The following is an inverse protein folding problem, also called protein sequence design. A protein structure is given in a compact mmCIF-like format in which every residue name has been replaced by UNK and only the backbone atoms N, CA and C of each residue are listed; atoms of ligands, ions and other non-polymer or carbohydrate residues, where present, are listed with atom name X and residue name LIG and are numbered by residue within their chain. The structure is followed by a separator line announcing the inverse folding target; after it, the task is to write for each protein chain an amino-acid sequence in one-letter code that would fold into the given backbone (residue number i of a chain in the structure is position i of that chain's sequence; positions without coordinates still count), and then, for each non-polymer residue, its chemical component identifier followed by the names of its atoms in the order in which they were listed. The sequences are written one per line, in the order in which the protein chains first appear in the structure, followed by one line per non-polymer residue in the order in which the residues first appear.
data_IF_797356198580
#
_entry.id   IF_797356198580
#
_cell.length_a   1.000
_cell.length_b   1.000
_cell.length_c   1.000
_cell.angle_alpha   90.00
_cell.angle_beta   90.00
_cell.angle_gamma   90.00
#
_symmetry.space_group_name_H-M   'P 1'
#
loop_
_entity.id
_entity.type
_entity.pdbx_description
1 polymer ?
#
# COMPACT_ATOMS: atom_id res chain seq x y z
N UNK A 1 18.05 11.53 8.44
CA UNK A 1 17.65 10.36 7.79
C UNK A 1 17.08 9.12 7.81
N UNK A 2 17.77 8.42 8.60
CA UNK A 2 17.42 7.22 9.53
C UNK A 2 15.68 6.97 9.44
N UNK A 3 15.97 8.35 11.29
CA UNK A 3 14.52 7.94 12.07
C UNK A 3 13.71 8.49 11.14
N UNK A 4 13.41 8.98 10.01
CA UNK A 4 12.49 9.75 9.05
C UNK A 4 12.15 8.30 8.69
N UNK A 5 13.24 7.51 7.83
CA UNK A 5 12.28 6.36 6.92
C UNK A 5 11.97 5.30 7.61
N UNK A 6 12.55 4.97 8.74
CA UNK A 6 11.71 4.42 10.10
C UNK A 6 9.77 4.50 9.89
N UNK A 7 10.28 6.11 10.42
CA UNK A 7 8.39 6.59 10.42
C UNK A 7 7.66 6.64 9.38
N UNK A 8 8.62 6.75 8.01
CA UNK A 8 7.32 6.99 6.97
C UNK A 8 7.19 5.57 6.66
N UNK A 9 8.19 4.50 6.80
CA UNK A 9 8.28 2.98 6.53
C UNK A 9 6.99 2.40 7.33
N UNK A 10 6.73 3.02 8.66
CA UNK A 10 5.53 2.41 9.64
C UNK A 10 4.16 2.67 9.11
N UNK A 11 4.45 4.44 8.89
CA UNK A 11 2.96 4.83 7.93
C UNK A 11 2.51 4.27 7.18
N UNK A 12 3.36 4.26 6.40
CA UNK A 12 3.14 3.73 4.74
C UNK A 12 2.31 1.98 4.77
N UNK A 13 2.79 1.23 6.16
CA UNK A 13 2.35 -0.31 5.99
C UNK A 13 1.54 -0.21 6.49
N UNK A 14 0.96 0.89 7.46
CA UNK A 14 -0.08 1.20 7.87
C UNK A 14 -1.52 1.69 6.90
N UNK A 15 -1.28 2.57 5.98
CA UNK A 15 -2.07 2.86 5.08
C UNK A 15 -1.89 1.74 3.77
N UNK A 16 -0.90 1.36 3.69
CA UNK A 16 -1.32 -0.28 2.43
C UNK A 16 -1.90 -1.31 3.14
N UNK A 17 -1.80 -1.30 4.46
CA UNK A 17 -2.97 -2.05 5.45
C UNK A 17 -4.44 -1.84 5.61
N UNK A 18 -4.49 -0.69 5.68
CA UNK A 18 -5.97 -0.53 6.15
C UNK A 18 -6.95 0.63 5.00
N UNK A 19 -6.15 1.29 4.14
CA UNK A 19 -6.83 1.29 3.24
C UNK A 19 -7.75 0.28 1.98
N UNK A 20 -6.89 -0.61 1.40
CA UNK A 20 -7.84 -1.99 1.11
C UNK A 20 -8.86 -2.71 1.70
N UNK A 21 -8.66 -2.84 3.03
CA UNK A 21 -9.10 -3.40 3.69
C UNK A 21 -10.71 -2.49 4.38
N UNK A 22 -10.43 -1.06 4.59
CA UNK A 22 -11.56 0.14 4.22
C UNK A 22 -12.40 0.03 3.01
N UNK A 23 -11.80 -0.05 2.02
CA UNK A 23 -12.67 0.07 0.80
C UNK A 23 -13.66 -1.52 0.47
N UNK A 24 -12.89 -2.71 1.05
CA UNK A 24 -13.40 -3.76 0.60
C UNK A 24 -15.04 -4.10 1.44
N UNK A 25 -14.46 -3.03 2.99
CA UNK A 25 -15.38 -3.22 3.83
C UNK A 25 -16.78 -1.99 3.70
N UNK A 26 -16.64 -1.18 2.80
CA UNK A 26 -17.72 -0.07 2.50
C UNK A 26 -17.93 -0.23 1.16
N UNK A 27 -17.82 -1.44 0.67
CA UNK A 27 -18.28 -1.63 -1.09
C UNK A 27 -19.16 -2.97 -1.23
N UNK A 28 -20.02 -2.85 -2.19
CA UNK A 28 -20.57 -3.92 -2.55
C UNK A 28 -20.14 -5.29 -2.70
N UNK A 29 -20.63 -6.47 -2.08
CA UNK A 29 -19.60 -7.54 -2.98
C UNK A 29 -19.19 -7.70 -3.91
N UNK A 30 -20.21 -7.30 -5.14
CA UNK A 30 -20.17 -7.82 -6.78
C UNK A 30 -19.38 -6.99 -7.17
N UNK A 31 -18.48 -5.54 -6.73
CA UNK A 31 -17.51 -4.38 -7.22
C UNK A 31 -16.16 -5.19 -5.92
N UNK A 32 -16.32 -5.43 -5.16
CA UNK A 32 -14.88 -5.47 -3.75
C UNK A 32 -13.55 -5.37 -4.86
N UNK A 33 -13.58 -6.60 -5.65
CA UNK A 33 -12.57 -6.88 -6.36
C UNK A 33 -12.27 -5.83 -7.59
N UNK A 34 -13.00 -5.67 -8.50
CA UNK A 34 -12.89 -4.54 -8.96
C UNK A 34 -12.44 -3.17 -8.80
N UNK A 35 -12.81 -2.37 -7.61
CA UNK A 35 -12.44 -1.51 -6.71
C UNK A 35 -10.50 -2.18 -6.16
N UNK A 36 -10.30 -2.94 -5.54
CA UNK A 36 -8.87 -3.06 -5.34
C UNK A 36 -8.41 -3.05 -6.62
N UNK A 37 -8.59 -3.64 -7.76
CA UNK A 37 -7.82 -3.73 -8.72
C UNK A 37 -7.42 -2.49 -9.67
N UNK A 38 -8.43 -1.65 -9.53
CA UNK A 38 -8.15 -0.13 -9.66
C UNK A 38 -7.60 0.89 -8.63
N UNK A 39 -7.31 0.07 -7.19
CA UNK A 39 -6.44 0.69 -6.40
C UNK A 39 -4.88 0.82 -7.24
N UNK A 40 -5.03 -0.78 -7.23
CA UNK A 40 -3.43 -1.08 -7.61
C UNK A 40 -2.83 -0.72 -9.00
N UNK A 41 -3.96 -0.38 -9.67
CA UNK A 41 -3.58 -0.15 -11.31
C UNK A 41 -3.06 1.36 -11.05
N UNK A 42 -3.69 2.14 -10.24
CA UNK A 42 -3.84 3.66 -9.83
C UNK A 42 -2.24 3.94 -9.22
N UNK A 43 -1.42 2.92 -8.64
CA UNK A 43 0.18 2.87 -8.36
C UNK A 43 0.98 3.29 -9.86
N UNK A 44 0.21 2.66 -11.06
CA UNK A 44 1.01 2.77 -11.80
C UNK A 44 1.15 3.77 -12.58
N UNK A 45 0.70 4.84 -12.86
CA UNK A 45 0.41 6.52 -13.10
C UNK A 45 1.04 7.25 -11.92
N UNK A 46 1.00 7.05 -10.36
CA UNK A 46 1.52 7.42 -9.04
C UNK A 46 3.21 7.47 -9.51
N UNK A 47 3.73 6.10 -10.03
CA UNK A 47 5.22 5.82 -9.86
C UNK A 47 5.45 7.00 -10.97
N UNK A 48 4.92 6.88 -12.53
CA UNK A 48 5.27 7.40 -13.67
C UNK A 48 5.27 9.16 -13.38
N UNK A 49 4.51 9.55 -12.71
CA UNK A 49 4.26 10.88 -12.11
C UNK A 49 5.74 11.21 -11.02
N UNK A 50 6.10 10.59 -10.24
CA UNK A 50 7.52 10.25 -9.95
C UNK A 50 8.47 10.41 -10.89
N UNK A 51 8.32 9.69 -11.54
CA UNK A 51 9.30 9.45 -12.37
C UNK A 51 9.38 10.96 -13.27
N UNK A 52 8.65 11.28 -14.13
CA UNK A 52 8.55 12.44 -14.32
C UNK A 52 9.24 13.82 -13.59
N UNK A 53 8.67 13.98 -12.33
CA UNK A 53 9.47 15.02 -11.36
C UNK A 53 10.34 14.76 -11.39
N UNK A 54 11.16 13.88 -10.84
CA UNK A 54 12.21 12.90 -10.70
C UNK A 54 13.35 13.37 -11.80
N UNK A 55 12.41 12.99 -13.24
CA UNK A 55 13.89 13.76 -14.34
C UNK A 55 13.77 15.34 -14.62
N UNK A 56 12.34 15.94 -14.25
CA UNK A 56 12.34 17.37 -14.82
C UNK A 56 13.51 18.48 -12.94
N UNK A 57 13.48 17.70 -12.03
CA UNK A 57 14.67 18.65 -10.73
C UNK A 57 16.32 18.56 -10.83
N UNK A 58 16.86 17.55 -11.90
CA UNK A 58 17.95 17.33 -12.12
C UNK A 58 18.75 18.82 -12.39
N UNK A 59 18.21 19.37 -13.59
CA UNK A 59 18.31 20.63 -13.88
C UNK A 59 18.38 22.18 -13.39
N UNK A 60 17.92 22.04 -12.01
CA UNK A 60 17.60 22.71 -10.94
C UNK A 60 18.91 22.86 -9.92
N UNK A 61 19.99 21.92 -10.05
CA UNK A 61 20.46 21.83 -9.10
C UNK A 61 20.88 22.14 -7.83
N UNK A 62 21.38 21.37 -6.81
CA UNK A 62 21.41 21.24 -5.02
C UNK A 62 20.24 20.36 -4.67
N UNK A 63 20.45 20.50 -3.01
CA UNK A 63 19.93 19.68 -2.32
C UNK A 63 18.17 19.32 -2.49
N UNK A 64 17.82 20.67 -3.03
CA UNK A 64 15.94 20.62 -3.27
C UNK A 64 16.07 19.47 -3.98
N UNK A 65 16.73 19.28 -5.04
CA UNK A 65 16.08 18.28 -6.02
C UNK A 65 15.58 16.34 -5.71
N UNK A 66 16.19 16.69 -3.91
CA UNK A 66 16.27 15.22 -3.11
C UNK A 66 14.65 15.74 -1.97
N UNK A 67 14.54 16.62 -1.65
CA UNK A 67 13.48 16.80 -0.76
C UNK A 67 12.07 17.27 -1.53
N UNK A 68 12.43 17.91 -2.77
CA UNK A 68 11.27 18.07 -3.45
C UNK A 68 9.98 17.40 -3.69
N UNK A 69 10.53 16.20 -4.36
CA UNK A 69 9.48 14.74 -3.88
C UNK A 69 8.99 14.58 -3.15
N UNK A 70 9.69 14.65 -1.51
CA UNK A 70 9.39 14.54 -0.59
C UNK A 70 8.23 15.18 0.30
N UNK A 71 8.57 16.30 -0.26
CA UNK A 71 7.55 17.66 0.21
C UNK A 71 6.46 17.38 -0.81
N UNK A 72 6.41 17.19 -2.27
CA UNK A 72 4.90 17.13 -2.60
C UNK A 72 4.28 15.87 -2.25
N UNK A 73 4.96 14.84 -1.98
CA UNK A 73 4.28 13.85 -1.24
C UNK A 73 3.40 14.43 0.23
N UNK A 74 3.80 15.41 0.81
CA UNK A 74 3.44 15.53 1.81
C UNK A 74 1.91 16.37 1.73
N UNK A 75 1.67 17.50 0.49
CA UNK A 75 0.61 17.50 0.10
C UNK A 75 -1.14 16.39 -0.04
N UNK A 76 -0.27 15.24 -0.67
CA UNK A 76 -1.54 14.56 -0.59
C UNK A 76 -1.67 13.72 0.12
N UNK A 77 -0.87 13.93 1.87
CA UNK A 77 -1.61 13.27 2.89
C UNK A 77 -2.10 14.72 3.27
N UNK A 78 -2.36 15.43 3.32
CA UNK A 78 -3.09 16.97 3.88
C UNK A 78 -4.69 16.42 3.08
N UNK A 79 -4.74 16.65 2.08
CA UNK A 79 -5.69 16.58 1.15
C UNK A 79 -6.66 14.69 1.43
N UNK A 80 -5.77 14.19 2.06
CA UNK A 80 -6.57 12.69 2.62
C UNK A 80 -6.90 12.75 3.57
N UNK A 81 -6.43 13.62 4.47
CA UNK A 81 -6.55 14.10 6.18
C UNK A 81 -7.46 14.88 6.25
N UNK A 82 -8.10 15.93 5.14
CA UNK A 82 -8.96 16.69 4.64
C UNK A 82 -10.01 16.07 4.30
N UNK A 83 -9.99 14.99 3.84
CA UNK A 83 -11.41 13.94 3.11
C UNK A 83 -11.85 13.70 4.07
N UNK A 84 -11.27 12.52 5.23
CA UNK A 84 -11.02 11.64 5.96
C UNK A 84 -12.06 11.69 6.68
N UNK A 85 -12.58 12.85 6.98
CA UNK A 85 -13.85 13.43 7.94
C UNK A 85 -15.18 13.19 6.97
N UNK A 86 -14.87 13.74 5.70
CA UNK A 86 -16.29 13.22 4.96
C UNK A 86 -16.23 11.50 4.61
N UNK A 87 -15.80 11.01 4.47
CA UNK A 87 -15.48 9.01 4.09
C UNK A 87 -16.64 8.42 5.51
N UNK A 88 -17.58 7.62 4.98
CA UNK A 88 -18.16 7.02 5.52
C UNK A 88 -17.35 6.21 6.19
N UNK A 89 -17.76 5.53 7.65
CA UNK A 89 -16.76 4.79 8.43
C UNK A 89 -17.14 3.45 8.07
N UNK A 90 -16.10 2.35 8.18
CA UNK A 90 -16.22 0.93 8.08
C UNK A 90 -17.19 0.61 8.81
N UNK A 91 -17.78 -0.81 8.16
CA UNK A 91 -19.09 -1.18 8.79
C UNK A 91 -18.93 -2.03 10.33
N UNK A 92 -17.73 -2.61 10.42
CA UNK A 92 -16.84 -3.18 11.30
C UNK A 92 -16.53 -2.75 12.49
N UNK A 93 -16.67 -1.39 11.87
CA UNK A 93 -16.31 -0.06 13.11
C UNK A 93 -17.42 0.42 13.93
N UNK A 94 -18.28 0.71 12.93
CA UNK A 94 -19.72 1.04 13.52
C UNK A 94 -20.32 -0.21 14.40
N UNK A 95 -20.56 -1.27 13.92
CA UNK A 95 -20.69 -2.16 14.57
C UNK A 95 -20.23 -2.41 16.31
N UNK A 96 -18.44 -2.24 15.91
CA UNK A 96 -17.75 -2.43 17.56
C UNK A 96 -18.21 -1.11 18.22
N UNK A 97 -19.02 0.02 18.05
CA UNK A 97 -18.72 1.29 18.59
C UNK A 97 -20.08 1.63 18.86
N UNK A 98 -21.00 1.07 17.76
CA UNK A 98 -22.07 1.77 17.97
C UNK A 98 -23.14 0.74 18.10
N UNK A 99 -24.24 0.55 18.85
CA UNK A 99 -25.55 -0.31 19.63
C UNK A 99 -26.73 0.14 18.39
N UNK A 100 -26.77 -0.92 17.49
CA UNK A 100 -27.31 -1.33 16.57
C UNK A 100 -28.38 -0.48 16.02
N UNK A 101 -28.28 0.64 15.37
CA UNK A 101 -29.54 1.43 15.00
C UNK A 101 -29.18 1.75 13.34
N UNK A 102 -28.16 1.77 12.48
CA UNK A 102 -28.17 1.96 10.90
C UNK A 102 -28.61 0.33 10.07
N UNK A 103 -30.42 0.32 9.62
CA UNK A 103 -31.02 -0.81 9.86
C UNK A 103 -31.08 -1.56 8.39
N UNK A 104 -30.69 -0.85 7.71
CA UNK A 104 -30.84 -1.37 6.00
C UNK A 104 -30.07 -2.52 5.51
N UNK A 105 -28.62 -2.01 5.55
CA UNK A 105 -27.61 -3.05 5.11
C UNK A 105 -27.06 -4.38 5.44
N UNK A 106 -27.61 -4.75 7.09
CA UNK A 106 -27.77 -5.17 8.13
C UNK A 106 -27.53 -6.91 7.94
N UNK A 107 -28.29 -7.94 7.33
CA UNK A 107 -28.33 -9.04 7.26
C UNK A 107 -27.47 -9.59 6.54
N UNK A 108 -26.87 -9.33 5.85
CA UNK A 108 -25.86 -10.13 4.67
C UNK A 108 -24.87 -9.96 5.57
N UNK A 109 -24.14 -9.23 6.24
CA UNK A 109 -23.50 -8.01 7.13
C UNK A 109 -23.21 -9.05 8.21
N UNK A 110 -24.39 -9.09 8.55
CA UNK A 110 -24.57 -9.24 10.26
C UNK A 110 -23.69 -10.45 10.63
N UNK A 111 -24.46 -11.95 9.46
CA UNK A 111 -24.16 -12.81 9.21
C UNK A 111 -22.46 -13.12 8.85
N UNK A 112 -22.03 -12.61 8.15
CA UNK A 112 -20.15 -12.83 7.81
C UNK A 112 -19.50 -12.17 9.43
N UNK A 113 -19.91 -11.05 10.05
CA UNK A 113 -19.43 -10.30 11.16
C UNK A 113 -19.40 -11.77 12.16
N UNK A 114 -20.80 -12.26 12.39
CA UNK A 114 -21.06 -13.04 13.18
C UNK A 114 -20.47 -14.62 12.62
N UNK A 115 -20.37 -14.71 12.14
CA UNK A 115 -19.45 -16.11 11.88
C UNK A 115 -17.78 -15.61 11.96
N UNK A 116 -17.03 -14.63 11.84
CA UNK A 116 -15.74 -13.86 11.59
C UNK A 116 -15.75 -13.82 13.40
N UNK A 117 -16.31 -13.27 14.51
CA UNK A 117 -16.50 -13.05 15.49
C UNK A 117 -16.90 -14.06 16.61
N UNK A 118 -17.46 -15.36 15.93
CA UNK A 118 -17.56 -16.68 16.49
C UNK A 118 -16.23 -17.44 16.29
N UNK A 119 -16.07 -17.43 14.90
CA UNK A 119 -14.46 -18.08 14.44
C UNK A 119 -13.09 -16.56 14.65
N UNK A 120 -13.32 -16.07 15.56
CA UNK A 120 -12.24 -14.83 15.71
C UNK A 120 -11.23 -15.95 16.06
N UNK A 121 -10.18 -16.00 15.35
CA UNK A 121 -9.03 -16.79 16.04
C UNK A 121 -7.87 -16.13 16.65
N UNK A 122 -7.41 -16.15 17.82
CA UNK A 122 -6.63 -15.89 18.90
C UNK A 122 -4.98 -15.81 17.82
N UNK A 123 -3.93 -15.31 18.33
CA UNK A 123 -2.83 -15.21 17.22
C UNK A 123 -2.03 -16.28 17.68
N UNK A 124 -2.17 -17.42 18.60
CA UNK A 124 -1.78 -18.74 19.35
C UNK A 124 -2.52 -19.49 18.73
N UNK A 125 -3.94 -19.59 18.23
CA UNK A 125 -4.54 -20.64 17.52
C UNK A 125 -4.57 -20.46 16.55
N UNK A 126 -3.58 -19.26 15.42
CA UNK A 126 -3.29 -19.93 13.96
C UNK A 126 -2.08 -21.16 13.87
N UNK A 127 -1.63 -21.38 14.81
CA UNK A 127 -0.26 -22.29 14.91
C UNK A 127 -1.27 -23.39 15.31
N UNK A 128 -1.95 -23.79 16.23
CA UNK A 128 -3.08 -24.99 16.37
C UNK A 128 -3.79 -25.19 15.92
N UNK A 129 -3.93 -26.67 15.45
CA UNK A 129 -5.07 -26.98 14.49
C UNK A 129 -6.02 -27.21 15.50
N UNK A 130 -6.82 -26.43 15.38
CA UNK A 130 -8.19 -26.26 16.12
C UNK A 130 -9.46 -27.31 15.54
N UNK A 131 -10.48 -27.92 15.73
CA UNK A 131 -11.57 -28.59 15.60
C UNK A 131 -12.38 -28.28 14.19
N UNK A 132 -12.57 -27.27 14.43
CA UNK A 132 -13.21 -26.30 13.31
C UNK A 132 -12.91 -25.53 12.49
N UNK A 133 -11.17 -25.94 12.30
CA UNK A 133 -10.36 -25.27 10.99
C UNK A 133 -10.70 -24.55 9.86
N UNK A 134 -11.31 -23.56 9.35
CA UNK A 134 -11.20 -22.72 8.19
C UNK A 134 -9.83 -22.75 6.99
N UNK A 135 -8.86 -23.95 7.71
CA UNK A 135 -7.61 -23.89 6.99
C UNK A 135 -6.98 -22.74 7.07
N UNK A 136 -7.08 -21.93 8.55
CA UNK A 136 -6.34 -20.35 8.27
C UNK A 136 -5.20 -20.10 7.98
N UNK A 137 -4.45 -21.44 8.55
CA UNK A 137 -3.28 -21.55 8.22
C UNK A 137 -2.70 -21.57 6.70
N UNK A 138 -3.88 -22.30 6.17
CA UNK A 138 -3.49 -22.39 4.45
C UNK A 138 -3.34 -20.64 4.18
N UNK A 139 -4.73 -19.91 4.52
CA UNK A 139 -4.56 -18.83 4.17
C UNK A 139 -3.79 -18.06 4.80
N UNK A 140 -3.32 -17.96 5.40
CA UNK A 140 -2.02 -17.39 5.82
C UNK A 140 -0.48 -17.75 5.17
N UNK A 141 -0.65 -19.11 5.13
CA UNK A 141 0.55 -19.41 4.08
C UNK A 141 0.14 -18.94 2.59
N UNK A 142 -0.59 -19.01 2.36
CA UNK A 142 -1.20 -18.32 0.79
C UNK A 142 -0.84 -17.06 0.54
N UNK A 143 -1.60 -15.90 1.85
CA UNK A 143 -1.32 -14.74 1.89
C UNK A 143 0.10 -14.37 2.03
N UNK A 144 1.10 -14.91 2.87
CA UNK A 144 2.37 -14.48 3.25
C UNK A 144 2.99 -15.15 2.05
N UNK A 145 2.85 -16.27 1.56
CA UNK A 145 3.75 -16.64 -0.04
C UNK A 145 3.27 -15.62 -0.81
N UNK A 146 2.46 -15.54 -1.27
CA UNK A 146 2.25 -14.61 -2.46
C UNK A 146 2.77 -13.02 -2.07
N UNK A 147 2.76 -12.20 -0.97
CA UNK A 147 3.66 -11.45 -0.80
C UNK A 147 5.18 -11.50 -0.89
N UNK A 148 5.82 -13.06 -0.27
CA UNK A 148 7.33 -13.28 -0.22
C UNK A 148 7.40 -13.20 -2.05
N UNK A 149 6.70 -14.23 -2.67
CA UNK A 149 6.79 -14.53 -3.99
C UNK A 149 7.34 -12.86 -4.62
N UNK A 150 6.28 -12.03 -5.08
CA UNK A 150 6.16 -10.63 -5.53
C UNK A 150 7.49 -10.19 -5.09
N UNK A 151 8.03 -10.26 -3.84
CA UNK A 151 9.53 -9.82 -3.21
C UNK A 151 10.36 -10.10 -4.00
N UNK A 152 10.50 -11.80 -3.54
CA UNK A 152 11.57 -12.53 -4.55
C UNK A 152 11.79 -12.15 -5.80
N UNK A 153 10.62 -11.84 -6.79
CA UNK A 153 10.39 -11.60 -8.23
C UNK A 153 11.42 -10.44 -8.37
N UNK A 154 12.41 -9.57 -7.02
CA UNK A 154 13.28 -8.60 -6.84
C UNK A 154 12.93 -7.43 -7.37
N UNK A 155 12.22 -7.00 -7.69
CA UNK A 155 10.83 -5.86 -8.13
C UNK A 155 11.92 -4.31 -7.30
N UNK A 156 12.41 -4.51 -6.32
CA UNK A 156 12.89 -3.87 -5.15
C UNK A 156 14.42 -3.82 -5.82
N UNK A 157 14.90 -4.81 -5.80
CA UNK A 157 16.54 -4.71 -6.14
C UNK A 157 16.27 -4.02 -7.60
N UNK A 158 15.54 -4.35 -8.84
CA UNK A 158 15.42 -3.78 -10.29
C UNK A 158 15.36 -2.07 -9.55
N UNK A 159 14.33 -1.72 -8.93
CA UNK A 159 14.12 -0.22 -8.72
C UNK A 159 15.58 0.07 -8.26
N UNK A 160 16.25 -0.07 -7.23
CA UNK A 160 17.52 0.42 -6.93
C UNK A 160 18.62 0.24 -7.84
N UNK A 161 19.09 -0.59 -8.58
CA UNK A 161 20.22 -1.21 -9.11
C UNK A 161 20.21 -0.97 -10.92
N UNK A 162 18.93 -0.53 -11.37
CA UNK A 162 18.66 -0.65 -12.39
C UNK A 162 19.61 0.57 -13.11
N UNK A 163 19.44 1.97 -12.52
CA UNK A 163 20.39 2.99 -12.92
C UNK A 163 22.23 2.30 -13.22
N UNK A 164 22.25 2.05 -12.07
CA UNK A 164 23.95 1.36 -11.48
C UNK A 164 24.43 0.43 -12.77
N UNK A 165 23.78 -0.69 -13.07
CA UNK A 165 23.41 -1.67 -14.06
C UNK A 165 23.78 -0.50 -15.64
N UNK A 166 22.41 0.22 -15.86
CA UNK A 166 23.09 0.75 -17.03
C UNK A 166 24.36 1.96 -17.16
N UNK A 167 24.35 2.51 -16.31
CA UNK A 167 25.74 3.05 -16.39
C UNK A 167 26.94 2.32 -16.42
N UNK A 168 27.44 1.10 -15.48
CA UNK A 168 28.47 0.68 -15.33
C UNK A 168 28.50 -0.85 -16.36
N UNK A 169 27.15 -1.54 -16.83
CA UNK A 169 27.05 -2.65 -17.76
C UNK A 169 27.02 -2.41 -19.26
N UNK A 170 26.45 -1.44 -18.99
CA UNK A 170 25.68 -1.25 -20.39
C UNK A 170 26.33 -0.03 -21.20
N UNK A 171 27.13 1.03 -20.26
CA UNK A 171 27.69 2.12 -20.82
C UNK A 171 26.77 3.01 -21.48
N UNK A 172 25.82 2.91 -21.32
CA UNK A 172 25.01 4.26 -21.45
C UNK A 172 25.12 5.54 -21.18
N UNK A 173 25.09 7.21 -21.66
CA UNK A 173 25.58 8.19 -21.37
C UNK A 173 24.36 8.63 -20.43
N UNK A 174 24.63 9.18 -19.34
CA UNK A 174 23.72 10.04 -17.83
C UNK A 174 22.58 10.51 -18.37
N UNK A 175 22.34 10.79 -19.58
CA UNK A 175 21.26 11.41 -19.62
C UNK A 175 19.81 10.53 -20.10
N UNK A 176 20.75 9.51 -20.91
CA UNK A 176 19.83 8.13 -21.16
C UNK A 176 19.46 7.22 -20.01
N UNK A 177 20.30 7.17 -19.17
CA UNK A 177 20.37 6.07 -18.26
C UNK A 177 19.02 7.23 -17.08
N UNK A 178 18.92 8.35 -16.73
CA UNK A 178 18.27 9.13 -16.01
C UNK A 178 16.93 9.34 -16.84
N UNK A 179 16.72 9.05 -17.88
CA UNK A 179 15.79 8.77 -18.14
C UNK A 179 14.93 7.75 -18.44
N UNK A 180 15.70 6.33 -18.40
CA UNK A 180 15.25 5.65 -18.79
C UNK A 180 15.14 4.34 -17.09
N UNK A 181 15.87 5.43 -16.06
CA UNK A 181 15.85 4.86 -14.64
C UNK A 181 15.21 5.43 -13.66
N UNK A 182 15.12 6.92 -14.10
CA UNK A 182 14.63 7.79 -12.89
C UNK A 182 15.55 8.84 -12.12
N UNK A 183 16.82 8.07 -12.13
CA UNK A 183 17.65 7.88 -11.09
C UNK A 183 18.39 9.52 -10.90
N UNK A 184 17.73 10.49 -10.06
CA UNK A 184 18.27 11.58 -10.00
C UNK A 184 19.66 11.63 -8.75
N UNK A 185 20.87 11.26 -9.12
CA UNK A 185 21.96 11.30 -8.19
C UNK A 185 21.23 12.36 -6.80
N UNK A 186 20.85 12.26 -5.71
CA UNK A 186 21.19 13.13 -4.46
C UNK A 186 22.86 13.36 -4.11
N UNK A 187 23.66 13.94 -4.88
CA UNK A 187 24.58 14.54 -4.42
C UNK A 187 24.72 15.77 -3.07
N UNK A 188 24.83 14.57 -1.69
CA UNK A 188 25.44 15.45 -0.86
C UNK A 188 27.07 15.76 -1.01
#
# INVERSE_FOLDING_TARGET
MFVGRVVLGVGNGINTATAPIWQTETSQAQWRGKLVIFEMMMNIPDYCLVNWINYGFPFVGGSVACRFPLAFQSFFLFVLWSITPWLPESLRWLLAHEGEEEAIERNEIEFSVRYERENAVRWYDLFRKTENDTNTLRRLVLGAGSQFIQQFGGINIMSYYMPTVLMQSVGLPDKLVRLLTDATPCRT
#
